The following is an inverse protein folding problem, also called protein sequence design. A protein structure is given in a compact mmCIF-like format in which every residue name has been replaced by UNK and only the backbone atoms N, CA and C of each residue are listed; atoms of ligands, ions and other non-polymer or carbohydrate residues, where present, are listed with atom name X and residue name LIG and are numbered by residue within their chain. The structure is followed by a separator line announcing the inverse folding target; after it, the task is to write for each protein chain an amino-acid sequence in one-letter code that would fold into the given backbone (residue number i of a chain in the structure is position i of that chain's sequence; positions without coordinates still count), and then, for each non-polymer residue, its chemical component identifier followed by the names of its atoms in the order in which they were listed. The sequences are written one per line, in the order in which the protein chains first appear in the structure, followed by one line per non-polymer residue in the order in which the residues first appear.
data_IF_393520346780
#
_entry.id   IF_393520346780
#
_cell.length_a   1.000
_cell.length_b   1.000
_cell.length_c   1.000
_cell.angle_alpha   90.00
_cell.angle_beta   90.00
_cell.angle_gamma   90.00
#
_symmetry.space_group_name_H-M   'P 1'
#
loop_
_entity.id
_entity.type
_entity.pdbx_description
1 polymer ?
#
# COMPACT_ATOMS: atom_id res chain seq x y z
N UNK A 1 11.73 5.59 9.47
CA UNK A 1 11.77 3.94 8.67
C UNK A 1 11.50 4.24 7.17
N UNK A 2 12.13 2.34 6.74
CA UNK A 2 11.97 2.90 5.29
C UNK A 2 10.81 2.01 4.74
N UNK A 3 10.25 2.37 3.78
CA UNK A 3 8.95 1.70 3.11
C UNK A 3 9.54 0.57 2.43
N UNK A 4 9.34 -1.08 2.08
CA UNK A 4 9.82 -1.24 0.91
C UNK A 4 8.51 -2.14 0.20
N UNK A 5 8.08 -1.73 -0.76
CA UNK A 5 6.74 -1.77 -1.98
C UNK A 5 6.98 -2.51 -3.23
N UNK A 6 5.93 -2.69 -3.95
CA UNK A 6 5.79 -2.83 -5.13
C UNK A 6 5.43 -1.42 -5.55
N UNK A 7 5.99 -1.03 -7.04
CA UNK A 7 5.51 0.22 -7.75
C UNK A 7 4.70 -0.02 -8.89
N UNK A 8 3.18 -0.75 -8.35
CA UNK A 8 1.79 -0.88 -8.60
C UNK A 8 1.07 -0.32 -7.79
N UNK A 9 -0.60 -0.21 -8.60
CA UNK A 9 -0.87 0.33 -7.42
C UNK A 9 -1.50 0.00 -6.02
N UNK A 10 -1.82 -1.14 -5.79
CA UNK A 10 -1.80 -1.96 -4.40
C UNK A 10 -0.62 -1.63 -3.50
N UNK A 11 0.86 -1.43 -3.96
CA UNK A 11 1.90 -0.93 -3.17
C UNK A 11 2.03 0.12 -3.29
N UNK A 12 1.56 1.23 -3.71
CA UNK A 12 1.52 2.82 -3.61
C UNK A 12 -0.04 3.06 -2.80
N UNK A 13 -0.59 2.26 -2.72
CA UNK A 13 -2.10 2.29 -1.77
C UNK A 13 -1.82 1.91 -0.88
N UNK A 14 -0.65 0.94 -0.18
CA UNK A 14 -0.13 0.15 0.44
C UNK A 14 0.73 1.71 1.48
N UNK A 15 1.62 2.65 0.66
CA UNK A 15 2.46 3.48 1.01
C UNK A 15 1.45 4.55 1.59
N UNK A 16 0.47 4.88 0.53
CA UNK A 16 -0.50 6.19 1.32
C UNK A 16 -0.71 5.80 2.87
N UNK A 17 -1.21 4.28 2.85
CA UNK A 17 -1.68 3.65 4.13
C UNK A 17 -0.57 4.08 5.23
N UNK A 18 0.52 3.52 4.96
CA UNK A 18 1.49 3.08 5.73
C UNK A 18 2.02 4.48 6.33
N UNK A 19 2.64 5.64 5.12
CA UNK A 19 2.58 7.05 5.91
C UNK A 19 1.94 7.86 6.54
N UNK A 20 1.08 7.56 6.29
CA UNK A 20 0.25 8.49 6.74
C UNK A 20 0.19 8.22 8.61
N UNK A 21 0.32 6.54 8.98
CA UNK A 21 0.20 5.90 10.51
C UNK A 21 1.91 5.94 11.21
N UNK A 22 2.89 5.75 9.68
CA UNK A 22 4.31 5.82 10.44
C UNK A 22 4.93 6.88 10.24
N UNK A 23 6.24 6.89 10.33
CA UNK A 23 7.19 7.65 10.05
C UNK A 23 8.28 7.15 9.16
N UNK A 24 8.12 7.19 7.67
CA UNK A 24 8.61 6.92 6.50
C UNK A 24 9.61 7.73 6.35
N UNK A 25 10.82 7.61 6.11
CA UNK A 25 11.96 8.80 5.34
C UNK A 25 12.38 8.39 4.23
N UNK A 26 12.32 6.67 3.66
CA UNK A 26 13.12 6.29 3.00
C UNK A 26 12.15 5.22 2.28
N UNK A 27 12.41 5.20 0.58
CA UNK A 27 11.61 4.27 -0.08
C UNK A 27 12.39 3.43 -0.73
N UNK A 28 11.88 1.99 -1.30
CA UNK A 28 12.32 1.27 -1.87
C UNK A 28 11.56 0.35 -2.93
N UNK A 29 11.15 0.74 -3.81
CA UNK A 29 10.60 0.04 -4.77
C UNK A 29 11.67 -1.01 -5.80
N UNK A 30 10.67 -2.83 -5.42
CA UNK A 30 11.36 -3.65 -5.58
C UNK A 30 10.30 -4.55 -6.21
N UNK A 31 10.81 -5.32 -7.12
CA UNK A 31 10.04 -7.06 -7.74
C UNK A 31 10.71 -7.65 -6.83
N UNK A 32 8.90 -8.76 -6.80
CA UNK A 32 9.01 -9.13 -5.71
C UNK A 32 10.41 -10.57 -5.73
N UNK A 33 11.12 -10.79 -7.33
CA UNK A 33 11.36 -11.58 -7.38
C UNK A 33 12.82 -11.72 -7.05
N UNK A 34 13.57 -10.05 -7.12
CA UNK A 34 14.75 -9.88 -6.06
C UNK A 34 14.59 -10.35 -4.97
N UNK A 35 13.62 -10.18 -4.20
CA UNK A 35 13.45 -10.83 -2.73
C UNK A 35 13.21 -12.01 -2.51
N UNK A 36 13.11 -12.64 -3.60
CA UNK A 36 12.90 -14.07 -3.46
C UNK A 36 14.48 -14.77 -3.57
N UNK A 37 15.21 -14.01 -4.91
CA UNK A 37 16.47 -14.34 -4.81
C UNK A 37 17.34 -13.80 -3.95
N UNK A 38 17.08 -13.19 -2.52
CA UNK A 38 17.81 -12.91 -1.67
C UNK A 38 18.91 -11.53 -2.22
N UNK A 39 18.16 -10.81 -3.12
CA UNK A 39 19.27 -9.72 -3.44
C UNK A 39 18.72 -8.05 -3.27
N UNK A 40 17.58 -7.99 -2.18
CA UNK A 40 17.73 -6.87 -1.45
C UNK A 40 18.19 -7.22 0.04
N UNK A 41 18.59 -5.99 0.21
CA UNK A 41 19.00 -5.61 1.91
C UNK A 41 17.89 -5.15 2.46
N UNK A 42 16.96 -6.52 3.61
CA UNK A 42 16.11 -5.46 4.05
C UNK A 42 17.30 -5.54 5.58
N UNK A 43 16.90 -4.79 6.30
CA UNK A 43 17.08 -3.90 7.87
C UNK A 43 16.01 -4.07 9.06
N UNK A 44 16.03 -3.92 10.14
CA UNK A 44 15.13 -3.34 11.00
C UNK A 44 15.07 -1.96 10.61
N UNK A 45 13.60 -1.81 11.35
CA UNK A 45 12.87 -0.68 10.61
C UNK A 45 12.14 -0.67 9.14
N UNK A 46 12.52 -1.37 8.94
CA UNK A 46 11.94 -1.77 7.26
C UNK A 46 10.64 -2.10 7.76
N UNK A 47 9.61 -1.83 7.17
CA UNK A 47 8.12 -1.85 6.33
C UNK A 47 8.26 -2.26 5.48
N UNK A 48 7.48 -3.57 5.06
CA UNK A 48 7.16 -4.42 3.81
C UNK A 48 6.09 -4.65 3.77
N UNK A 49 5.27 -4.20 2.02
CA UNK A 49 4.18 -3.52 1.58
C UNK A 49 4.45 -4.89 0.51
N UNK A 50 2.99 -5.84 0.36
CA UNK A 50 2.81 -6.40 -0.81
C UNK A 50 4.41 -7.13 -1.51
N UNK A 51 4.98 -7.65 -0.47
CA UNK A 51 6.85 -8.19 -1.18
C UNK A 51 6.30 -8.94 -0.42
N UNK A 52 7.76 -10.75 -0.22
CA UNK A 52 8.30 -11.80 0.16
C UNK A 52 8.30 -11.02 1.47
N UNK A 53 7.87 -11.61 2.57
CA UNK A 53 8.55 -11.56 4.10
C UNK A 53 9.75 -11.74 4.24
N UNK A 54 10.54 -11.35 4.89
CA UNK A 54 12.00 -10.92 5.46
C UNK A 54 12.39 -11.08 6.52
N UNK A 55 12.71 -11.84 8.14
CA UNK A 55 12.85 -11.82 9.18
C UNK A 55 13.10 -10.47 10.09
N UNK A 56 14.02 -9.67 9.03
CA UNK A 56 14.17 -8.52 9.36
C UNK A 56 13.48 -7.13 9.70
N UNK A 57 12.27 -7.28 8.47
CA UNK A 57 11.43 -6.26 8.95
C UNK A 57 10.72 -5.85 10.60
N UNK A 58 10.47 -4.39 10.62
CA UNK A 58 9.71 -4.23 11.97
C UNK A 58 8.12 -5.06 11.42
N UNK A 59 7.74 -4.76 10.26
CA UNK A 59 6.17 -4.85 10.20
C UNK A 59 6.33 -5.16 8.70
N UNK A 60 5.15 -6.41 8.17
CA UNK A 60 5.26 -7.14 7.17
C UNK A 60 4.34 -7.22 6.97
N UNK A 61 3.18 -6.80 5.53
CA UNK A 61 1.92 -7.26 4.93
C UNK A 61 1.40 -7.47 3.73
N UNK A 62 1.02 -8.87 3.58
CA UNK A 62 1.04 -9.51 2.48
C UNK A 62 -0.18 -10.13 2.09
N UNK A 63 -0.44 -10.35 1.02
CA UNK A 63 -1.87 -11.72 0.73
C UNK A 63 -1.49 -12.71 -0.55
N UNK A 64 -0.35 -12.94 -1.19
CA UNK A 64 0.13 -13.65 -1.90
C UNK A 64 0.22 -14.51 -1.10
N UNK A 65 -0.38 -15.98 -1.30
CA UNK A 65 -0.34 -17.16 -0.76
C UNK A 65 1.15 -18.14 -1.12
N UNK A 66 1.30 -17.80 -2.77
CA UNK A 66 2.65 -18.37 -3.00
C UNK A 66 3.88 -17.46 -1.88
N UNK A 67 4.13 -16.82 -1.66
CA UNK A 67 4.90 -15.84 -0.76
C UNK A 67 4.88 -16.84 0.87
N UNK A 68 6.45 -17.18 1.28
CA UNK A 68 6.93 -17.98 2.12
C UNK A 68 5.68 -16.45 3.58
N UNK A 69 5.15 -17.76 4.63
CA UNK A 69 4.67 -16.49 5.44
C UNK A 69 4.93 -16.83 6.91
N UNK A 70 5.42 -16.22 7.66
CA UNK A 70 5.72 -16.55 8.65
C UNK A 70 4.69 -17.33 9.77
N UNK A 71 4.73 -18.28 10.46
CA UNK A 71 3.68 -18.95 11.55
C UNK A 71 3.08 -17.84 12.71
N UNK A 72 2.31 -16.75 12.16
CA UNK A 72 1.55 -16.04 12.75
C UNK A 72 0.51 -16.79 13.43
N UNK A 73 0.05 -16.66 14.64
CA UNK A 73 -0.80 -17.00 15.39
C UNK A 73 -2.38 -16.45 15.09
N UNK A 74 -2.12 -15.75 14.09
CA UNK A 74 -3.02 -14.84 14.04
C UNK A 74 -3.05 -14.02 12.50
N UNK A 75 -4.05 -13.80 11.56
CA UNK A 75 -4.09 -13.18 10.57
C UNK A 75 -3.12 -11.53 10.48
N UNK A 76 -3.79 -11.08 11.16
CA UNK A 76 -3.10 -9.96 11.97
C UNK A 76 -2.62 -10.16 13.54
N UNK A 77 -1.19 -9.31 12.99
CA UNK A 77 -0.13 -9.60 14.69
C UNK A 77 0.01 -7.63 14.79
N UNK A 78 -0.18 -7.36 15.66
CA UNK A 78 0.12 -6.47 15.85
C UNK A 78 1.05 -5.66 16.75
N UNK A 79 2.04 -4.67 16.00
CA UNK A 79 3.67 -5.07 15.73
C UNK A 79 4.17 -5.55 14.66
N UNK A 80 3.50 -6.25 14.25
CA UNK A 80 4.35 -7.53 13.14
C UNK A 80 3.91 -7.09 11.89
N UNK A 81 2.41 -6.68 11.76
CA UNK A 81 1.47 -6.42 10.69
C UNK A 81 1.16 -7.76 10.18
N UNK A 82 0.37 -8.32 8.71
CA UNK A 82 -0.57 -9.49 8.72
C UNK A 82 -0.12 -10.05 7.88
N UNK A 83 -0.77 -11.13 7.59
CA UNK A 83 -0.88 -12.31 6.41
C UNK A 83 -2.62 -12.72 6.24
N UNK A 84 -3.14 -11.97 4.88
CA UNK A 84 -4.58 -12.61 4.62
C UNK A 84 -4.82 -13.12 3.17
N UNK A 85 -5.49 -13.97 2.88
CA UNK A 85 -6.61 -13.65 1.74
C UNK A 85 -6.97 -13.27 1.39
N UNK A 86 -6.61 -11.59 1.33
CA UNK A 86 -7.51 -10.26 0.92
C UNK A 86 -7.43 -10.11 -0.39
N UNK A 87 -8.06 -9.49 -1.57
CA UNK A 87 -8.21 -8.89 -2.30
C UNK A 87 -6.72 -7.99 -2.80
N UNK A 88 -6.25 -7.88 -1.91
CA UNK A 88 -5.15 -6.48 -2.03
C UNK A 88 -4.48 -6.42 -0.69
N UNK A 89 -2.89 -6.26 -0.49
CA UNK A 89 -1.96 -6.28 0.43
C UNK A 89 -3.15 -4.65 0.85
N UNK A 90 -3.17 -3.78 -0.06
CA UNK A 90 -3.53 -2.34 1.40
C UNK A 90 -4.91 -3.08 1.89
N UNK A 91 -5.59 -3.48 1.40
CA UNK A 91 -6.76 -4.07 2.37
C UNK A 91 -6.08 -5.00 3.94
N UNK A 92 -5.23 -5.49 4.00
CA UNK A 92 -4.16 -5.87 4.98
C UNK A 92 -3.51 -5.16 5.71
N UNK A 93 -3.35 -3.72 5.10
CA UNK A 93 -2.87 -2.65 6.04
C UNK A 93 -3.82 -2.10 6.44
N UNK A 94 -5.13 -2.12 5.82
CA UNK A 94 -6.10 -1.05 6.03
C UNK A 94 -6.71 -1.42 7.69
N UNK A 95 -6.62 -3.09 7.46
CA UNK A 95 -7.41 -3.86 8.57
C UNK A 95 -6.52 -3.54 9.81
N UNK A 96 -5.01 -3.85 9.60
CA UNK A 96 -4.02 -3.50 10.60
C UNK A 96 -4.40 -2.46 11.32
N UNK A 97 -4.43 -0.86 10.94
CA UNK A 97 -4.48 -0.10 11.52
C UNK A 97 -5.89 0.16 11.74
N UNK A 98 -7.20 -0.40 11.13
CA UNK A 98 -7.68 -0.26 11.81
C UNK A 98 -8.38 -1.25 13.53
N UNK A 99 -7.45 -2.61 13.31
CA UNK A 99 -7.13 -2.73 14.81
C UNK A 99 -6.42 -2.29 15.94
N UNK A 100 -5.35 -1.32 15.15
CA UNK A 100 -4.65 -0.53 16.49
C UNK A 100 -5.37 0.47 16.88
N UNK A 101 -6.21 1.43 16.13
CA UNK A 101 -7.38 2.22 16.43
C UNK A 101 -8.08 1.43 17.69
N UNK A 102 -8.70 0.65 17.15
CA UNK A 102 -9.25 -0.23 18.05
C UNK A 102 -8.97 -0.53 19.39
N UNK A 103 -7.85 -0.92 19.53
CA UNK A 103 -6.68 -1.43 20.71
C UNK A 103 -6.39 -0.44 20.96
N UNK A 104 -6.26 0.83 20.64
CA UNK A 104 -5.78 1.99 21.37
C UNK A 104 -3.99 1.69 21.38
N UNK A 105 -3.15 0.89 20.37
CA UNK A 105 -2.07 1.15 20.06
C UNK A 105 -1.46 2.55 19.45
N UNK A 106 -0.32 2.68 19.89
CA UNK A 106 0.72 3.48 19.20
C UNK A 106 0.91 3.27 17.97
N UNK A 107 1.14 4.32 17.14
CA UNK A 107 1.55 4.28 15.64
C UNK A 107 3.15 5.19 15.72
N UNK A 108 3.53 4.93 14.89
CA UNK A 108 4.90 5.60 14.33
C UNK A 108 4.93 7.70 14.63
N UNK A 109 3.43 7.66 14.04
CA UNK A 109 2.93 9.15 13.78
C UNK A 109 2.24 9.61 14.69
N UNK A 110 1.91 8.82 15.89
CA UNK A 110 1.51 8.88 17.44
C UNK A 110 0.12 9.21 16.91
N UNK A 111 -0.30 8.74 15.96
CA UNK A 111 -2.21 9.15 16.02
C UNK A 111 -2.87 8.72 17.11
N UNK A 112 -4.10 9.62 16.94
CA UNK A 112 -4.76 8.74 17.95
C UNK A 112 -6.21 7.98 17.28
N UNK A 113 -6.58 7.35 18.68
CA UNK A 113 -7.28 6.15 17.64
C UNK A 113 -8.26 6.87 16.81
N UNK A 114 -8.92 8.04 17.68
CA UNK A 114 -10.12 8.98 16.78
C UNK A 114 -10.00 9.43 15.36
N UNK A 115 -8.04 9.58 15.20
CA UNK A 115 -7.85 10.13 14.08
C UNK A 115 -7.47 8.84 13.04
N UNK A 116 -7.04 8.00 13.43
CA UNK A 116 -7.40 6.49 12.73
C UNK A 116 -8.41 6.38 12.40
N UNK A 117 -9.63 6.10 13.12
CA UNK A 117 -10.97 6.05 12.76
C UNK A 117 -11.69 6.97 11.87
N UNK A 118 -11.06 8.16 12.26
CA UNK A 118 -11.43 9.00 11.20
C UNK A 118 -11.30 8.99 9.57
N UNK A 119 -9.72 8.68 9.61
CA UNK A 119 -9.02 8.61 8.13
C UNK A 119 -9.45 7.90 7.58
N UNK A 120 -9.63 6.68 8.23
CA UNK A 120 -9.80 5.42 7.50
C UNK A 120 -11.38 5.19 7.23
N UNK A 121 -11.95 5.36 8.46
CA UNK A 121 -13.58 5.67 7.89
C UNK A 121 -14.01 6.34 7.02
N UNK A 122 -13.67 8.01 6.09
CA UNK A 122 -14.30 8.54 5.36
C UNK A 122 -14.71 7.26 4.65
N UNK A 123 -15.77 8.40 3.39
CA UNK A 123 -15.80 7.64 2.24
C UNK A 123 -15.31 7.53 1.20
N UNK A 124 -14.63 8.55 1.17
CA UNK A 124 -12.77 8.41 0.52
C UNK A 124 -12.46 7.33 0.23
N UNK A 125 -11.67 7.14 1.83
CA UNK A 125 -10.77 5.76 1.99
C UNK A 125 -11.33 4.68 1.63
N UNK A 126 -12.86 4.44 1.93
CA UNK A 126 -13.51 3.04 1.62
C UNK A 126 -13.76 3.43 -0.17
N UNK A 127 -13.74 4.40 -0.77
CA UNK A 127 -14.01 4.13 -2.35
C UNK A 127 -12.62 3.49 -3.05
N UNK A 128 -11.43 4.27 -2.29
CA UNK A 128 -10.02 3.89 -2.59
C UNK A 128 -9.54 2.73 -2.42
N UNK A 129 -9.94 2.11 -1.08
CA UNK A 129 -10.10 0.76 -0.74
C UNK A 129 -10.47 -0.28 -1.43
N UNK A 130 -12.30 -0.17 -2.09
CA UNK A 130 -12.72 -0.64 -2.94
C UNK A 130 -11.94 -1.14 -3.86
N UNK A 131 -11.98 0.30 -4.54
CA UNK A 131 -10.84 0.26 -6.06
C UNK A 131 -9.42 -0.42 -5.94
N UNK A 132 -8.88 -0.50 -4.97
CA UNK A 132 -7.39 -0.98 -4.74
C UNK A 132 -7.60 -1.82 -4.88
N UNK A 133 -8.75 -3.06 -4.30
CA UNK A 133 -9.38 -3.86 -4.12
C UNK A 133 -9.30 -5.07 -5.74
N UNK A 134 -10.43 -3.99 -6.29
CA UNK A 134 -11.14 -4.39 -7.71
C UNK A 134 -9.84 -4.45 -8.72
N UNK A 135 -8.67 -3.12 -8.43
CA UNK A 135 -7.79 -3.78 -9.57
C UNK A 135 -6.72 -4.71 -9.43
N UNK A 136 -6.60 -5.22 -8.11
CA UNK A 136 -5.49 -6.01 -7.78
C UNK A 136 -5.97 -7.46 -8.02
N UNK A 137 -7.09 -7.62 -7.71
CA UNK A 137 -8.08 -8.69 -7.54
C UNK A 137 -8.30 -9.12 -9.35
N UNK A 138 -8.23 -7.75 -10.29
CA UNK A 138 -8.10 -8.23 -11.51
C UNK A 138 -9.97 -8.17 -11.87
N UNK A 139 -10.68 -7.86 -10.83
CA UNK A 139 -12.00 -7.84 -11.33
C UNK A 139 -13.13 -6.24 -12.07
N UNK A 140 -11.83 -6.37 -12.90
CA UNK A 140 -12.06 -5.30 -13.87
C UNK A 140 -13.13 -5.55 -14.69
N UNK A 141 -14.20 -4.55 -15.25
CA UNK A 141 -15.15 -4.58 -16.41
C UNK A 141 -14.56 -3.80 -18.12
N UNK A 142 -15.18 -4.86 -19.03
CA UNK A 142 -14.61 -4.19 -20.46
C UNK A 142 -14.39 -3.38 -20.39
N UNK A 143 -15.21 -1.86 -19.72
CA UNK A 143 -14.93 -0.59 -20.33
C UNK A 143 -14.16 -0.11 -18.90
N UNK A 144 -13.78 -0.44 -17.92
CA UNK A 144 -12.62 -0.31 -17.17
C UNK A 144 -11.04 -0.47 -18.11
N UNK A 145 -11.18 -1.56 -18.74
CA UNK A 145 -9.81 -1.62 -19.85
C UNK A 145 -10.07 -1.09 -21.42
N UNK A 146 -10.92 -0.44 -21.86
CA UNK A 146 -11.39 0.39 -22.81
C UNK A 146 -11.20 1.69 -22.87
N UNK A 147 -11.92 2.22 -21.40
CA UNK A 147 -11.83 3.56 -21.36
C UNK A 147 -11.80 3.69 -19.82
N UNK A 148 -10.31 3.26 -19.11
CA UNK A 148 -9.90 3.43 -17.75
C UNK A 148 -10.53 5.04 -17.67
N UNK A 149 -11.40 4.85 -16.23
CA UNK A 149 -11.47 6.15 -15.49
C UNK A 149 -11.32 6.05 -14.19
N UNK A 150 -11.38 7.37 -13.00
CA UNK A 150 -11.11 6.91 -11.99
C UNK A 150 -9.72 6.79 -11.32
N UNK A 151 -9.86 5.64 -10.46
CA UNK A 151 -8.43 5.04 -9.90
C UNK A 151 -8.12 4.00 -10.83
N UNK A 152 -8.81 3.42 -11.56
CA UNK A 152 -8.45 2.31 -12.57
C UNK A 152 -7.45 3.12 -13.32
N UNK A 153 -7.80 4.44 -14.23
CA UNK A 153 -7.16 5.32 -14.58
C UNK A 153 -5.80 5.39 -14.46
N UNK A 154 -5.67 5.83 -12.70
CA UNK A 154 -4.55 6.34 -12.43
C UNK A 154 -3.59 4.43 -12.40
N UNK A 155 -4.00 3.73 -12.37
CA UNK A 155 -3.43 2.02 -11.91
C UNK A 155 -2.80 2.17 -13.31
N UNK A 156 -3.08 2.24 -14.24
CA UNK A 156 -2.60 2.02 -16.11
C UNK A 156 -1.17 3.31 -15.85
N UNK A 157 -1.23 3.88 -15.01
CA UNK A 157 0.26 4.93 -15.19
C UNK A 157 1.53 4.88 -14.45
N UNK A 158 1.07 3.77 -13.34
CA UNK A 158 1.84 2.63 -12.15
C UNK A 158 2.35 1.27 -12.49
N UNK A 159 3.10 1.16 -13.59
CA UNK A 159 3.38 -0.41 -14.13
C UNK A 159 5.22 -0.92 -13.32
N UNK A 160 5.81 -0.03 -12.75
CA UNK A 160 6.98 -0.42 -11.81
C UNK A 160 8.24 -0.73 -12.91
N UNK A 161 8.22 -1.02 -14.54
CA UNK A 161 9.13 -1.15 -15.10
C UNK A 161 9.64 -0.20 -15.66
N UNK A 162 10.01 0.96 -15.04
CA UNK A 162 10.97 2.53 -15.46
C UNK A 162 11.61 2.59 -13.91
N UNK A 163 12.32 2.36 -13.55
CA UNK A 163 13.22 3.04 -12.64
C UNK A 163 12.79 4.37 -12.23
N UNK A 164 13.10 5.20 -13.73
CA UNK A 164 12.92 6.57 -13.35
C UNK A 164 11.77 7.48 -12.87
N UNK A 165 10.75 6.62 -12.88
CA UNK A 165 9.26 7.03 -12.75
C UNK A 165 9.12 6.67 -10.97
N UNK A 166 10.23 6.70 -10.20
CA UNK A 166 10.28 6.67 -8.72
C UNK A 166 9.62 7.91 -8.34
N UNK A 167 10.04 9.24 -8.65
CA UNK A 167 9.09 10.19 -8.33
C UNK A 167 8.05 10.63 -8.39
N UNK A 168 7.41 10.26 -9.23
CA UNK A 168 5.74 10.05 -9.46
C UNK A 168 5.61 9.21 -8.83
N UNK A 169 5.60 7.65 -8.66
CA UNK A 169 5.35 6.78 -7.64
C UNK A 169 5.39 7.63 -6.52
N UNK A 170 5.99 8.45 -5.53
CA UNK A 170 6.19 9.08 -4.41
C UNK A 170 5.18 9.75 -4.44
N UNK A 171 5.34 10.77 -5.87
CA UNK A 171 3.76 11.73 -5.47
C UNK A 171 2.69 10.81 -5.43
N UNK A 172 2.17 9.80 -5.81
CA UNK A 172 1.05 9.08 -5.97
C UNK A 172 0.91 8.52 -4.76
N UNK A 173 1.85 7.91 -3.87
CA UNK A 173 1.53 7.77 -2.76
C UNK A 173 1.14 9.00 -1.53
N UNK A 174 1.64 10.34 -2.02
CA UNK A 174 1.44 11.66 -1.22
C UNK A 174 -0.49 11.99 -2.01
N UNK A 175 -0.37 11.84 -2.75
CA UNK A 175 -1.78 12.14 -3.31
C UNK A 175 -2.78 11.11 -3.03
N UNK A 176 -2.80 9.72 -2.81
CA UNK A 176 -3.94 9.15 -2.54
C UNK A 176 -4.06 9.07 -0.78
N UNK A 177 -2.72 9.48 -0.62
CA UNK A 177 -2.83 10.03 1.07
C UNK A 177 -3.74 11.58 1.20
N UNK A 178 -3.40 12.25 0.83
CA UNK A 178 -3.84 13.59 1.19
C UNK A 178 -5.07 14.28 0.33
N UNK A 179 -5.19 13.96 -0.83
CA UNK A 179 -5.63 14.34 -2.26
C UNK A 179 -7.57 13.82 -2.49
N UNK A 180 -8.16 14.23 -3.04
CA UNK A 180 -9.79 13.60 -3.64
C UNK A 180 -8.89 12.96 -4.59
N UNK A 181 -10.31 12.37 -5.31
CA UNK A 181 -10.08 11.79 -6.67
C UNK A 181 -9.78 12.47 -7.50
N UNK A 182 -10.84 13.79 -7.58
CA UNK A 182 -10.47 15.06 -8.66
C UNK A 182 -9.46 15.76 -8.39
N UNK A 183 -9.15 16.13 -6.82
CA UNK A 183 -7.39 16.75 -7.41
C UNK A 183 -6.31 15.80 -7.72
N UNK A 184 -6.46 14.72 -7.25
CA UNK A 184 -5.24 13.78 -8.02
C UNK A 184 -5.54 13.69 -9.37
N UNK A 185 -6.56 13.31 -9.69
CA UNK A 185 -6.77 13.43 -11.55
C UNK A 185 -6.28 15.08 -12.25
N UNK A 186 -6.35 15.73 -11.21
CA UNK A 186 -5.97 17.67 -11.87
C UNK A 186 -4.38 17.65 -11.44
N UNK A 187 -3.58 16.98 -10.79
CA UNK A 187 -2.20 17.53 -10.55
C UNK A 187 -1.88 17.44 -12.04
N UNK A 188 -0.56 17.91 -12.58
CA UNK A 188 -0.05 17.94 -13.78
C UNK A 188 0.69 16.72 -14.33
N UNK A 189 1.31 16.16 -13.30
CA UNK A 189 2.07 15.11 -13.40
C UNK A 189 0.99 13.88 -13.77
N UNK A 190 0.14 13.66 -13.13
CA UNK A 190 -1.02 12.69 -13.57
C UNK A 190 -1.76 12.79 -14.86
N UNK A 191 -2.01 14.21 -14.70
CA UNK A 191 -2.88 14.32 -16.72
C UNK A 191 -1.74 14.20 -17.76
N UNK A 192 -0.30 14.08 -17.40
CA UNK A 192 0.23 13.64 -18.55
C UNK A 192 0.37 12.37 -18.86
N UNK A 193 0.50 11.53 -18.04
CA UNK A 193 0.27 10.25 -18.18
C UNK A 193 -0.84 9.45 -18.17
N UNK A 194 -2.01 10.03 -17.94
CA UNK A 194 -3.48 9.85 -17.88
C UNK A 194 -3.53 10.50 -19.97
#
# INVERSE_FOLDING_TARGET
MRLVTRADFDGLVCGALVTKFEQIEDYLFVEPKFMQDGWVEIRSGDIITNLPYHPNCTLWFDHHITNTTPDFPKPIMLGKGGFRLAPSAARVVYEYYTEVGNRQQATGNRNSPEEIAQFLGTERMKYLMHEADRIDAGKLEQDDVLDPQGYVLISMTTDGKNAGDEPYWLKIIDLLRDKTLEETLNDAEVKKRC
#
